data_IF_284377786696
#
_entry.id   IF_284377786696
#
_cell.length_a   1.000
_cell.length_b   1.000
_cell.length_c   1.000
_cell.angle_alpha   90.00
_cell.angle_beta   90.00
_cell.angle_gamma   90.00
#
_symmetry.space_group_name_H-M   'P 1'
#
loop_
_entity.id
_entity.type
_entity.pdbx_description
1 polymer ?
#
# COMPACT_ATOMS: atom_id res chain seq x y z
N UNK A 1 -10.95 -4.65 20.12
CA UNK A 1 -11.90 -4.04 19.57
C UNK A 1 -13.19 -3.97 20.09
N UNK A 2 -13.74 -3.16 20.65
CA UNK A 2 -14.89 -3.58 20.72
C UNK A 2 -16.12 -3.59 19.78
N UNK A 3 -16.69 -5.21 19.88
CA UNK A 3 -18.02 -5.42 19.25
C UNK A 3 -18.97 -4.76 18.90
N UNK A 4 -19.73 -4.14 20.45
CA UNK A 4 -20.94 -3.56 19.91
C UNK A 4 -21.00 -2.37 19.37
N UNK A 5 -19.59 -1.44 19.19
CA UNK A 5 -19.80 -0.40 19.14
C UNK A 5 -18.51 -0.18 17.76
N UNK A 6 -18.44 -1.11 16.89
CA UNK A 6 -17.51 -0.91 16.19
C UNK A 6 -17.69 0.21 14.89
N UNK A 7 -17.40 1.13 14.33
CA UNK A 7 -17.55 1.85 13.65
C UNK A 7 -17.61 1.36 12.15
N UNK A 8 -17.13 0.69 11.56
CA UNK A 8 -16.82 0.19 10.66
C UNK A 8 -17.79 -1.34 9.90
N UNK A 9 -18.33 -1.72 11.06
CA UNK A 9 -19.30 -2.76 10.70
C UNK A 9 -20.45 -2.42 9.90
N UNK A 10 -21.33 -3.18 10.04
CA UNK A 10 -22.30 -2.97 8.99
C UNK A 10 -23.94 -2.34 9.87
N UNK A 11 -24.56 -1.28 9.09
CA UNK A 11 -25.49 -0.76 9.88
C UNK A 11 -26.54 -1.83 10.43
N UNK A 12 -26.76 -2.89 9.68
CA UNK A 12 -27.99 -3.97 10.35
C UNK A 12 -27.42 -4.42 11.37
N UNK A 13 -25.93 -4.30 12.48
CA UNK A 13 -25.55 -4.76 13.40
C UNK A 13 -26.13 -3.82 14.69
N UNK A 14 -27.31 -2.75 14.50
CA UNK A 14 -28.11 -2.49 15.73
C UNK A 14 -28.79 -2.99 15.69
N UNK A 15 -29.27 -3.70 14.90
CA UNK A 15 -30.58 -4.96 14.32
C UNK A 15 -30.35 -5.99 15.61
N UNK A 16 -29.10 -6.98 15.14
CA UNK A 16 -28.33 -7.71 16.25
C UNK A 16 -28.43 -7.21 17.92
N UNK A 17 -27.70 -5.67 18.45
CA UNK A 17 -27.84 -5.58 19.28
C UNK A 17 -29.08 -5.63 20.48
N UNK A 18 -30.56 -5.83 20.61
CA UNK A 18 -31.22 -5.77 20.87
C UNK A 18 -32.09 -7.34 21.30
N UNK A 19 -31.52 -8.35 20.46
CA UNK A 19 -32.07 -9.40 20.33
C UNK A 19 -31.87 -10.04 21.69
N UNK A 20 -32.39 -11.30 22.46
CA UNK A 20 -32.93 -11.88 23.52
C UNK A 20 -31.24 -12.22 23.42
N UNK A 21 -30.65 -13.14 22.91
CA UNK A 21 -29.44 -13.96 23.01
C UNK A 21 -28.12 -12.63 22.98
N UNK A 22 -28.46 -11.51 22.40
CA UNK A 22 -27.43 -10.22 22.38
C UNK A 22 -27.22 -9.52 23.75
N UNK A 23 -28.37 -9.61 24.66
CA UNK A 23 -28.96 -9.26 25.92
C UNK A 23 -27.84 -10.50 27.21
N UNK A 24 -28.12 -11.39 26.30
CA UNK A 24 -27.77 -12.51 27.11
C UNK A 24 -25.43 -12.44 26.72
N UNK A 25 -25.30 -12.37 25.88
CA UNK A 25 -23.98 -12.25 25.40
C UNK A 25 -23.66 -11.00 26.28
N UNK A 26 -23.95 -9.74 26.33
CA UNK A 26 -23.76 -8.58 27.16
C UNK A 26 -23.75 -8.74 28.48
N UNK A 27 -24.73 -9.56 29.36
CA UNK A 27 -24.88 -9.67 30.90
C UNK A 27 -24.13 -10.96 31.53
N UNK A 28 -24.64 -11.66 30.83
CA UNK A 28 -23.97 -12.95 31.34
C UNK A 28 -22.36 -13.63 30.80
N UNK A 29 -22.04 -13.78 29.64
CA UNK A 29 -21.18 -13.85 28.63
C UNK A 29 -19.87 -12.99 28.71
N UNK A 30 -20.76 -11.96 28.97
CA UNK A 30 -19.66 -10.33 29.25
C UNK A 30 -19.07 -10.06 27.79
N UNK A 31 -19.74 -10.53 27.24
CA UNK A 31 -18.87 -10.13 25.39
C UNK A 31 -18.76 -8.79 25.32
N UNK A 32 -17.36 -8.09 25.12
CA UNK A 32 -16.82 -6.80 24.89
C UNK A 32 -15.98 -6.19 23.81
N UNK A 33 -15.28 -7.05 23.18
CA UNK A 33 -14.15 -7.55 22.91
C UNK A 33 -14.87 -8.01 20.81
N UNK A 34 -14.29 -8.00 20.15
CA UNK A 34 -14.39 -9.08 19.05
C UNK A 34 -13.84 -10.46 19.11
N UNK A 35 -12.56 -10.60 19.72
CA UNK A 35 -11.81 -11.50 20.66
C UNK A 35 -12.83 -12.19 21.17
N UNK A 36 -13.73 -11.79 22.47
CA UNK A 36 -14.53 -12.60 22.78
C UNK A 36 -15.68 -13.09 21.75
N UNK A 37 -16.15 -12.24 21.34
CA UNK A 37 -17.03 -12.81 20.60
C UNK A 37 -16.64 -13.94 19.27
N UNK A 38 -15.35 -13.97 19.09
CA UNK A 38 -14.59 -15.31 18.32
C UNK A 38 -14.32 -16.12 18.90
N UNK A 39 -14.07 -16.12 20.04
CA UNK A 39 -13.90 -16.97 21.08
C UNK A 39 -14.83 -18.26 21.14
N UNK A 40 -16.05 -17.13 21.70
CA UNK A 40 -17.72 -17.95 22.10
C UNK A 40 -18.50 -18.33 20.33
N UNK A 41 -17.90 -17.85 18.99
CA UNK A 41 -18.49 -18.34 17.88
C UNK A 41 -17.39 -19.80 17.40
N UNK A 42 -16.58 -20.06 17.57
CA UNK A 42 -15.53 -21.10 17.26
C UNK A 42 -15.94 -22.20 18.21
N UNK A 43 -16.76 -22.38 19.37
CA UNK A 43 -17.39 -23.34 19.40
C UNK A 43 -18.69 -24.24 19.11
N UNK A 44 -19.04 -23.42 17.76
CA UNK A 44 -19.89 -23.80 16.53
C UNK A 44 -19.22 -24.89 16.12
N UNK A 45 -18.16 -24.56 15.65
CA UNK A 45 -17.60 -25.95 15.20
C UNK A 45 -16.80 -27.17 15.79
N UNK A 46 -17.14 -27.52 17.24
CA UNK A 46 -17.03 -28.17 17.97
C UNK A 46 -17.46 -29.38 17.20
N UNK A 47 -16.59 -30.74 17.42
CA UNK A 47 -17.41 -32.13 16.82
C UNK A 47 -18.54 -32.46 17.32
N UNK A 48 -18.32 -32.59 18.86
CA UNK A 48 -19.91 -33.18 19.66
C UNK A 48 -21.18 -31.99 19.53
N UNK A 49 -21.03 -30.82 18.78
CA UNK A 49 -22.07 -29.86 18.88
C UNK A 49 -23.05 -29.83 17.78
N UNK A 50 -24.22 -30.21 18.74
CA UNK A 50 -25.26 -30.61 17.84
C UNK A 50 -26.09 -28.48 17.71
N UNK A 51 -26.91 -27.89 16.38
CA UNK A 51 -27.01 -26.99 15.40
C UNK A 51 -28.33 -27.01 16.41
N UNK A 52 -28.35 -26.84 17.64
CA UNK A 52 -29.64 -26.59 18.38
C UNK A 52 -29.65 -26.15 19.94
N UNK A 53 -30.49 -25.56 20.32
CA UNK A 53 -30.81 -24.98 21.91
C UNK A 53 -30.03 -25.73 23.51
N UNK A 54 -30.72 -27.14 22.47
CA UNK A 54 -30.29 -28.56 23.70
C UNK A 54 -29.42 -29.34 23.44
N UNK A 55 -28.39 -28.48 22.79
CA UNK A 55 -27.39 -29.28 22.88
C UNK A 55 -26.51 -29.61 24.05
N UNK A 56 -26.04 -31.04 24.50
CA UNK A 56 -25.78 -31.49 25.67
C UNK A 56 -24.02 -32.09 25.51
N UNK A 57 -23.06 -31.35 24.35
CA UNK A 57 -21.74 -31.16 24.59
C UNK A 57 -20.77 -30.73 25.83
N UNK A 58 -19.50 -31.01 26.06
CA UNK A 58 -19.15 -30.34 27.31
C UNK A 58 -18.97 -28.87 27.40
N UNK A 59 -19.11 -28.23 26.20
CA UNK A 59 -18.57 -26.68 26.17
C UNK A 59 -20.37 -26.22 26.09
N UNK A 60 -21.07 -26.42 25.86
CA UNK A 60 -22.60 -26.01 26.31
C UNK A 60 -22.83 -26.15 27.45
N UNK A 61 -22.70 -27.34 27.97
CA UNK A 61 -22.92 -27.53 29.61
C UNK A 61 -22.23 -26.80 30.09
N UNK A 62 -20.56 -26.37 29.87
CA UNK A 62 -19.71 -25.75 30.96
C UNK A 62 -20.66 -24.37 30.67
N UNK A 63 -21.03 -23.88 29.83
CA UNK A 63 -21.11 -22.36 29.52
C UNK A 63 -22.62 -22.28 30.01
N UNK A 64 -23.40 -23.33 30.18
CA UNK A 64 -24.56 -23.33 31.35
C UNK A 64 -24.29 -23.60 32.48
N UNK A 65 -23.55 -23.93 33.17
CA UNK A 65 -23.25 -23.55 34.41
C UNK A 65 -22.17 -22.60 35.18
N UNK A 66 -21.19 -22.07 33.79
CA UNK A 66 -20.21 -20.91 34.44
C UNK A 66 -21.16 -19.71 34.11
N UNK A 67 -21.67 -19.12 33.12
CA UNK A 67 -22.39 -18.10 32.94
C UNK A 67 -24.17 -18.02 32.76
N UNK A 68 -24.61 -19.48 34.06
CA UNK A 68 -26.41 -19.47 33.76
C UNK A 68 -26.63 -19.11 32.57
N UNK A 69 -26.37 -18.94 31.37
CA UNK A 69 -26.97 -18.89 30.32
C UNK A 69 -27.80 -20.32 29.94
N UNK A 70 -29.15 -20.37 29.29
CA UNK A 70 -30.16 -21.20 29.01
C UNK A 70 -29.84 -21.60 27.70
N UNK A 71 -29.42 -21.08 26.19
CA UNK A 71 -29.58 -21.18 25.36
C UNK A 71 -27.84 -21.00 24.80
N UNK A 72 -26.50 -21.54 25.39
CA UNK A 72 -25.64 -21.49 25.23
C UNK A 72 -25.22 -20.64 22.75
N UNK A 73 -26.38 -21.95 22.35
CA UNK A 73 -26.05 -22.05 20.73
C UNK A 73 -26.64 -20.73 20.31
N UNK A 74 -27.59 -20.50 21.14
CA UNK A 74 -28.53 -19.20 19.74
C UNK A 74 -27.25 -18.12 20.48
N UNK A 75 -26.39 -17.89 21.64
CA UNK A 75 -25.60 -17.17 21.72
C UNK A 75 -24.63 -17.06 21.67
N UNK A 76 -23.80 -18.58 20.81
CA UNK A 76 -22.44 -18.44 20.02
C UNK A 76 -23.44 -18.22 18.63
N UNK A 77 -24.16 -18.25 17.98
CA UNK A 77 -24.41 -18.48 16.93
C UNK A 77 -24.99 -16.39 16.92
N UNK A 78 -25.41 -15.87 17.62
CA UNK A 78 -25.42 -14.41 17.61
C UNK A 78 -24.87 -13.78 17.48
N UNK A 79 -23.05 -14.49 18.32
CA UNK A 79 -21.83 -13.94 18.40
C UNK A 79 -21.23 -14.11 16.42
N UNK A 80 -21.38 -15.12 16.16
CA UNK A 80 -20.73 -15.12 14.55
C UNK A 80 -21.21 -14.68 14.07
N UNK A 81 -22.72 -14.19 14.01
CA UNK A 81 -23.78 -13.23 13.27
C UNK A 81 -23.36 -11.37 13.80
N UNK A 82 -22.26 -11.05 14.51
CA UNK A 82 -22.08 -10.17 15.25
C UNK A 82 -20.47 -10.10 14.02
N UNK A 83 -19.82 -10.83 13.77
CA UNK A 83 -18.95 -10.98 13.32
C UNK A 83 -18.78 -10.98 11.96
N UNK A 84 -19.97 -11.42 11.27
CA UNK A 84 -20.30 -11.52 10.11
C UNK A 84 -20.38 -9.80 10.02
N UNK A 85 -20.52 -8.81 10.07
CA UNK A 85 -20.88 -7.80 9.85
C UNK A 85 -19.88 -7.02 9.73
N UNK A 86 -18.60 -7.16 10.28
CA UNK A 86 -17.09 -7.04 10.53
C UNK A 86 -16.53 -6.86 8.77
N UNK A 87 -16.27 -5.84 8.65
CA UNK A 87 -15.21 -6.04 7.44
C UNK A 87 -13.82 -6.70 7.38
N UNK A 88 -14.00 -7.18 6.32
CA UNK A 88 -11.82 -7.86 6.48
C UNK A 88 -11.12 -7.78 7.37
N UNK A 89 -10.76 -6.08 7.12
CA UNK A 89 -9.41 -6.10 7.87
C UNK A 89 -9.98 -5.69 9.57
N UNK A 90 -11.16 -6.15 9.79
CA UNK A 90 -11.72 -6.24 11.24
C UNK A 90 -12.14 -7.29 11.79
N UNK A 91 -12.30 -8.53 10.92
CA UNK A 91 -13.04 -9.61 11.37
C UNK A 91 -11.29 -10.25 11.54
N UNK A 92 -11.14 -11.11 12.74
CA UNK A 92 -10.56 -11.80 12.98
C UNK A 92 -10.20 -13.24 12.91
N UNK A 93 -11.20 -13.53 11.82
CA UNK A 93 -11.47 -14.80 11.41
C UNK A 93 -10.80 -14.80 9.57
N UNK A 94 -10.60 -13.05 9.18
CA UNK A 94 -9.70 -13.63 8.00
C UNK A 94 -8.03 -13.56 8.06
N UNK A 95 -7.75 -13.77 6.61
CA UNK A 95 -6.66 -14.00 6.25
C UNK A 95 -5.93 -12.51 6.28
N UNK A 96 -4.67 -12.48 7.38
CA UNK A 96 -4.07 -11.53 7.52
C UNK A 96 -2.56 -11.68 6.98
N UNK A 97 -2.10 -9.99 6.10
CA UNK A 97 -0.96 -10.11 5.41
C UNK A 97 0.18 -10.25 6.42
N UNK A 98 0.30 -10.26 7.59
CA UNK A 98 1.49 -10.32 8.52
C UNK A 98 1.25 -11.67 8.47
N UNK A 99 0.43 -12.59 8.08
CA UNK A 99 1.03 -14.50 8.75
C UNK A 99 1.30 -15.19 7.44
N UNK A 100 1.08 -14.51 6.32
CA UNK A 100 1.47 -14.84 4.70
C UNK A 100 2.78 -13.92 4.62
N UNK A 101 2.85 -12.79 4.75
CA UNK A 101 4.26 -11.71 3.98
C UNK A 101 5.66 -11.93 4.71
N UNK A 102 6.42 -12.78 4.94
CA UNK A 102 7.45 -12.87 5.67
C UNK A 102 8.43 -12.25 4.81
N UNK A 103 9.60 -12.39 5.49
CA UNK A 103 11.09 -11.61 5.38
C UNK A 103 11.55 -12.86 4.00
N UNK A 104 11.88 -11.82 2.73
CA UNK A 104 12.14 -12.26 1.93
C UNK A 104 13.53 -12.85 2.24
N UNK A 105 14.22 -14.27 2.30
CA UNK A 105 15.23 -15.22 2.34
C UNK A 105 15.95 -15.04 0.85
N UNK A 106 17.23 -14.55 0.66
CA UNK A 106 17.91 -14.78 -0.14
C UNK A 106 19.11 -15.37 -0.08
N UNK A 107 19.69 -16.25 -0.99
CA UNK A 107 21.18 -16.70 -0.90
C UNK A 107 21.69 -16.41 -1.51
N UNK A 108 21.60 -15.46 -2.54
CA UNK A 108 22.22 -14.66 -3.40
C UNK A 108 22.78 -13.80 -3.29
N UNK A 109 24.03 -13.00 -3.15
CA UNK A 109 24.12 -11.55 -2.33
C UNK A 109 24.12 -10.43 -3.24
N UNK A 110 24.05 -10.88 -4.65
CA UNK A 110 24.29 -10.17 -5.44
C UNK A 110 22.83 -9.27 -5.37
N UNK A 111 21.93 -10.48 -5.28
CA UNK A 111 20.29 -9.80 -5.49
C UNK A 111 19.77 -9.32 -4.34
N UNK A 112 19.21 -8.13 -4.35
CA UNK A 112 18.46 -7.27 -3.55
C UNK A 112 17.25 -7.50 -3.29
N UNK A 113 16.73 -7.89 -2.41
CA UNK A 113 15.04 -8.27 -2.13
C UNK A 113 14.44 -6.93 -1.69
N UNK A 114 13.48 -6.48 -2.87
CA UNK A 114 12.45 -5.70 -2.63
C UNK A 114 11.29 -6.40 -1.45
N UNK A 115 11.04 -5.25 0.15
CA UNK A 115 10.33 -5.60 1.15
C UNK A 115 9.03 -5.00 0.58
N UNK A 116 8.49 -6.23 0.27
CA UNK A 116 6.83 -5.73 -0.13
C UNK A 116 5.80 -5.92 0.75
N UNK A 117 6.05 -5.75 2.15
CA UNK A 117 5.46 -5.52 3.23
C UNK A 117 4.66 -4.50 3.29
N UNK A 118 3.18 -4.15 3.81
CA UNK A 118 2.18 -3.12 3.41
C UNK A 118 1.58 -2.54 5.46
N UNK A 119 2.58 -4.26 5.86
CA UNK A 119 1.97 -4.18 7.77
C UNK A 119 3.05 -3.21 8.43
N UNK A 120 2.42 -1.80 9.27
CA UNK A 120 3.06 -1.63 10.49
C UNK A 120 3.36 -2.20 11.50
N UNK A 121 4.71 -2.31 11.68
CA UNK A 121 4.60 -2.90 13.09
C UNK A 121 5.18 -2.39 14.09
N UNK A 122 5.30 -2.69 15.31
CA UNK A 122 5.77 -1.42 16.38
C UNK A 122 5.01 -0.86 17.75
N UNK A 123 5.63 0.40 17.80
CA UNK A 123 4.72 0.40 18.75
C UNK A 123 3.37 1.39 18.56
N UNK A 124 2.18 1.85 19.39
CA UNK A 124 1.03 2.41 18.87
C UNK A 124 1.68 4.17 18.02
N UNK A 125 2.70 4.67 18.77
CA UNK A 125 3.04 5.94 17.85
C UNK A 125 3.32 6.07 16.91
N UNK A 126 4.09 4.46 16.14
CA UNK A 126 4.53 4.14 14.81
C UNK A 126 3.03 4.16 13.67
N UNK A 127 1.61 4.80 14.07
CA UNK A 127 1.08 3.84 13.52
C UNK A 127 0.05 5.67 13.27
N UNK A 128 0.23 6.36 14.23
CA UNK A 128 -0.20 7.94 13.45
C UNK A 128 0.59 8.48 12.44
N UNK A 129 -0.29 8.97 11.90
CA UNK A 129 0.29 9.77 10.65
C UNK A 129 -0.55 10.96 10.57
N UNK A 130 0.48 11.98 10.06
CA UNK A 130 -0.02 13.14 9.57
C UNK A 130 0.06 13.54 8.16
N UNK A 131 -0.55 14.64 7.42
CA UNK A 131 -0.58 15.02 6.04
C UNK A 131 -0.98 14.13 5.34
N UNK A 132 -2.13 13.34 6.01
CA UNK A 132 -2.78 12.67 4.84
C UNK A 132 -4.03 13.21 3.97
N UNK A 133 -4.03 12.48 2.59
CA UNK A 133 -4.61 13.15 1.80
C UNK A 133 -6.41 12.45 1.91
N UNK A 134 -7.28 13.51 1.92
CA UNK A 134 -8.79 13.21 2.55
C UNK A 134 -9.12 12.59 1.05
N UNK A 135 -8.97 12.76 -0.02
CA UNK A 135 -9.58 12.04 -1.29
C UNK A 135 -8.83 10.17 -1.16
N UNK A 136 -8.29 10.18 -0.21
CA UNK A 136 -7.90 8.77 -0.56
C UNK A 136 -8.67 8.27 0.77
N UNK A 137 -9.42 7.44 1.07
CA UNK A 137 -10.06 7.01 1.48
C UNK A 137 -9.33 5.48 2.37
N UNK A 138 -9.65 5.02 3.64
CA UNK A 138 -8.87 3.86 3.82
C UNK A 138 -9.80 2.54 3.59
N UNK A 139 -9.17 1.76 3.38
CA UNK A 139 -9.91 0.34 2.81
C UNK A 139 -10.56 -0.64 4.07
N UNK A 140 -11.45 -0.57 4.05
CA UNK A 140 -11.96 -2.03 4.77
C UNK A 140 -11.67 -3.74 4.53
N UNK A 141 -10.64 -3.63 3.17
CA UNK A 141 -10.80 -4.79 1.92
C UNK A 141 -9.07 -4.74 2.49
N UNK A 142 -8.63 -6.48 2.57
CA UNK A 142 -7.23 -6.62 2.33
C UNK A 142 -6.84 -6.81 1.36
N UNK A 143 -5.14 -6.72 0.68
CA UNK A 143 -5.15 -7.16 -0.26
C UNK A 143 -4.74 -8.67 0.05
N UNK A 144 -4.96 -9.27 -1.48
CA UNK A 144 -4.93 -10.97 -1.62
C UNK A 144 -3.40 -11.09 -1.98
N UNK A 145 -2.43 -11.29 -1.21
CA UNK A 145 -0.82 -11.36 -1.95
C UNK A 145 -0.48 -12.90 -1.38
N UNK A 146 -1.16 -13.88 -1.16
CA UNK A 146 -1.20 -15.19 -1.21
C UNK A 146 -0.22 -15.89 -2.30
N UNK A 147 0.72 -16.28 -2.16
CA UNK A 147 0.81 -17.45 -3.42
C UNK A 147 0.45 -18.72 -3.46
N UNK A 148 0.30 -19.02 -4.43
CA UNK A 148 -1.05 -20.46 -4.76
C UNK A 148 -0.06 -21.27 -4.15
N UNK A 149 1.48 -21.20 -4.25
CA UNK A 149 2.19 -22.34 -4.11
C UNK A 149 3.15 -22.19 -2.26
N UNK A 150 1.68 -21.25 -1.17
CA UNK A 150 2.07 -21.32 -0.10
C UNK A 150 1.16 -22.73 1.08
N UNK A 151 0.34 -23.17 0.12
CA UNK A 151 -0.52 -24.20 0.61
C UNK A 151 0.48 -25.27 1.21
N UNK A 152 1.47 -25.68 0.73
CA UNK A 152 1.83 -27.01 0.41
C UNK A 152 3.50 -26.89 1.20
N UNK A 153 3.61 -25.85 2.08
CA UNK A 153 4.99 -25.82 2.32
C UNK A 153 6.04 -25.94 1.81
N UNK A 154 6.06 -26.00 0.45
CA UNK A 154 7.48 -25.81 -0.14
C UNK A 154 7.08 -24.59 -1.19
N UNK A 155 8.13 -23.95 -1.53
CA UNK A 155 8.20 -22.87 -2.19
C UNK A 155 9.08 -23.27 -3.49
N UNK A 156 8.19 -24.11 -4.43
CA UNK A 156 8.87 -24.40 -5.55
C UNK A 156 8.51 -23.43 -6.67
N UNK A 157 9.37 -22.38 -6.43
CA UNK A 157 9.56 -21.35 -7.58
C UNK A 157 9.66 -22.43 -8.95
N UNK A 158 8.62 -22.07 -9.68
CA UNK A 158 8.36 -23.34 -10.73
C UNK A 158 9.10 -22.34 -12.14
N UNK A 159 9.39 -20.67 -12.06
CA UNK A 159 9.27 -19.81 -13.05
C UNK A 159 9.93 -18.18 -12.36
N UNK A 160 11.07 -18.06 -12.66
CA UNK A 160 11.25 -17.04 -12.87
C UNK A 160 11.65 -16.02 -14.17
N UNK A 161 11.34 -14.73 -14.05
CA UNK A 161 11.91 -13.70 -15.25
C UNK A 161 12.58 -12.40 -14.87
N UNK A 162 13.97 -13.05 -15.52
CA UNK A 162 15.11 -11.81 -15.45
C UNK A 162 14.36 -10.64 -16.37
N UNK A 163 14.01 -9.75 -16.05
CA UNK A 163 13.98 -8.47 -16.82
C UNK A 163 15.12 -7.69 -16.75
N UNK A 164 15.68 -6.96 -17.59
CA UNK A 164 16.58 -5.76 -17.73
C UNK A 164 15.31 -4.28 -17.80
N UNK A 165 16.03 -3.72 -17.04
CA UNK A 165 15.35 -2.40 -16.78
C UNK A 165 15.99 -1.15 -17.24
N UNK A 166 15.81 -0.21 -18.35
CA UNK A 166 16.55 1.15 -18.00
C UNK A 166 15.27 2.33 -18.99
N UNK A 167 15.75 3.31 -18.64
CA UNK A 167 15.39 4.41 -18.85
C UNK A 167 15.51 5.49 -19.27
N UNK A 168 15.15 6.47 -20.57
CA UNK A 168 15.48 7.73 -21.03
C UNK A 168 14.06 8.50 -20.74
N UNK A 169 14.64 10.14 -20.35
CA UNK A 169 13.77 10.68 -19.97
C UNK A 169 14.52 12.10 -20.49
N UNK A 170 13.16 13.21 -21.86
CA UNK A 170 13.67 14.46 -21.48
C UNK A 170 12.57 15.30 -20.42
N UNK A 171 13.47 16.39 -20.36
CA UNK A 171 12.77 17.53 -19.63
C UNK A 171 12.60 16.87 -18.11
N UNK A 172 13.80 16.28 -17.41
CA UNK A 172 14.34 15.74 -16.10
C UNK A 172 13.32 16.56 -15.06
N UNK A 173 12.59 15.78 -14.14
CA UNK A 173 12.34 16.20 -12.76
C UNK A 173 11.43 18.21 -13.11
N UNK A 174 10.68 17.86 -14.73
CA UNK A 174 9.81 18.78 -14.82
C UNK A 174 8.19 18.67 -15.09
N UNK A 175 7.26 19.51 -15.41
CA UNK A 175 5.96 19.09 -16.12
C UNK A 175 5.85 18.59 -16.88
N UNK A 176 6.59 18.84 -17.98
CA UNK A 176 7.01 18.19 -19.32
C UNK A 176 7.41 17.17 -19.50
N UNK A 177 7.82 16.13 -18.14
CA UNK A 177 8.68 15.24 -18.56
C UNK A 177 8.57 14.10 -19.07
N UNK A 178 9.17 13.76 -20.47
CA UNK A 178 8.99 12.96 -21.26
C UNK A 178 9.71 11.28 -21.18
N UNK A 179 9.13 10.33 -20.33
CA UNK A 179 10.08 9.36 -20.40
C UNK A 179 9.96 7.77 -21.19
N UNK A 180 10.74 7.72 -21.96
CA UNK A 180 10.98 6.46 -22.58
C UNK A 180 11.73 5.02 -21.55
N UNK A 181 11.23 3.73 -21.97
CA UNK A 181 12.17 2.53 -21.20
C UNK A 181 13.28 1.97 -21.89
N UNK A 182 14.79 2.26 -22.03
CA UNK A 182 15.79 2.50 -22.52
C UNK A 182 16.54 3.22 -23.29
N UNK A 183 17.66 3.41 -22.15
CA UNK A 183 19.19 4.25 -22.26
C UNK A 183 19.39 5.53 -22.50
N UNK A 184 20.24 6.36 -21.91
CA UNK A 184 21.23 7.51 -21.06
C UNK A 184 19.80 8.18 -20.36
N UNK A 185 20.71 8.28 -19.22
CA UNK A 185 19.93 8.48 -17.70
C UNK A 185 19.85 9.21 -17.29
N UNK A 186 18.18 9.28 -16.56
CA UNK A 186 17.73 10.12 -15.87
C UNK A 186 16.90 9.07 -14.60
N UNK A 187 16.75 9.50 -13.39
CA UNK A 187 15.71 9.02 -12.36
C UNK A 187 14.55 8.49 -12.95
N UNK A 188 14.09 9.09 -13.82
CA UNK A 188 12.84 9.31 -13.63
C UNK A 188 12.11 8.27 -14.67
N UNK A 189 13.24 7.65 -16.06
CA UNK A 189 12.87 6.72 -17.17
C UNK A 189 12.92 5.84 -15.98
N UNK A 190 13.65 5.84 -15.32
CA UNK A 190 14.63 4.10 -15.21
C UNK A 190 13.15 3.97 -13.77
N UNK A 191 12.68 4.45 -12.79
CA UNK A 191 11.18 4.35 -12.16
C UNK A 191 9.98 3.79 -13.44
N UNK A 192 10.14 4.67 -14.23
CA UNK A 192 9.05 4.34 -15.07
C UNK A 192 9.10 2.56 -15.49
N UNK A 193 10.21 2.69 -16.22
CA UNK A 193 10.82 0.83 -16.49
C UNK A 193 10.36 0.12 -15.22
N UNK A 194 11.23 0.42 -14.02
CA UNK A 194 11.08 -0.48 -13.13
C UNK A 194 9.18 -0.32 -12.74
N UNK A 195 8.46 0.23 -12.69
CA UNK A 195 6.84 0.08 -12.72
C UNK A 195 6.42 -0.36 -13.58
N UNK A 196 6.42 -0.65 -15.10
CA UNK A 196 6.15 -1.36 -16.01
C UNK A 196 6.68 -2.69 -16.09
N UNK A 197 7.93 -3.05 -15.79
CA UNK A 197 8.17 -4.31 -15.44
C UNK A 197 7.29 -4.84 -14.63
N UNK A 198 7.23 -4.42 -13.43
CA UNK A 198 6.42 -4.98 -12.09
C UNK A 198 4.64 -5.14 -12.24
N UNK A 199 4.48 -4.19 -13.55
CA UNK A 199 2.70 -4.12 -14.09
C UNK A 199 2.14 -5.74 -15.26
N UNK A 200 3.99 -5.39 -16.02
CA UNK A 200 3.61 -6.14 -17.04
C UNK A 200 3.77 -7.78 -17.00
N UNK A 201 4.91 -8.35 -16.19
CA UNK A 201 5.35 -9.54 -15.61
C UNK A 201 4.60 -9.96 -14.96
N UNK A 202 4.32 -11.49 -15.19
CA UNK A 202 3.17 -12.14 -14.65
C UNK A 202 3.29 -12.15 -12.67
N UNK A 203 2.28 -11.73 -12.16
CA UNK A 203 2.09 -11.57 -10.66
C UNK A 203 2.54 -12.44 -9.71
N UNK A 204 2.67 -13.79 -10.06
CA UNK A 204 2.87 -14.96 -9.21
C UNK A 204 3.91 -15.62 -9.61
N UNK A 205 5.10 -14.99 -10.40
CA UNK A 205 6.17 -15.61 -10.66
C UNK A 205 7.27 -14.47 -10.08
N UNK A 206 8.56 -15.16 -10.10
CA UNK A 206 9.32 -14.67 -9.12
C UNK A 206 10.08 -13.35 -10.20
N UNK A 207 10.12 -12.52 -9.97
CA UNK A 207 10.48 -10.90 -10.70
C UNK A 207 11.70 -10.58 -9.97
N UNK A 208 12.74 -10.95 -11.01
CA UNK A 208 14.51 -10.63 -11.11
C UNK A 208 14.65 -9.42 -12.48
N UNK A 209 14.56 -7.92 -11.20
CA UNK A 209 15.48 -6.23 -12.24
C UNK A 209 16.44 -6.48 -12.19
N UNK A 210 17.54 -6.26 -13.38
CA UNK A 210 18.78 -6.29 -13.69
C UNK A 210 18.51 -4.51 -13.85
N UNK A 211 18.82 -3.45 -13.47
CA UNK A 211 19.17 -1.99 -14.01
C UNK A 211 20.54 -1.40 -12.83
N UNK A 212 21.11 -0.59 -14.44
CA UNK A 212 22.58 -0.39 -13.81
C UNK A 212 22.03 1.26 -12.78
N UNK A 213 20.65 1.53 -12.63
CA UNK A 213 20.15 2.36 -11.83
C UNK A 213 20.25 2.21 -10.21
N UNK A 214 21.70 2.55 -9.41
CA UNK A 214 21.83 2.62 -8.30
C UNK A 214 20.96 3.79 -7.32
N UNK A 215 20.51 4.75 -7.87
CA UNK A 215 19.22 5.27 -7.31
C UNK A 215 18.23 4.47 -7.45
N UNK A 216 17.37 4.00 -8.37
CA UNK A 216 16.20 2.85 -8.64
C UNK A 216 16.46 1.92 -7.18
N UNK A 217 17.84 1.22 -7.31
CA UNK A 217 17.62 0.23 -6.11
C UNK A 217 17.50 0.97 -4.64
N UNK A 218 18.13 1.83 -5.05
CA UNK A 218 18.77 2.73 -3.53
C UNK A 218 17.34 3.49 -2.67
N UNK A 219 16.66 3.62 -3.91
CA UNK A 219 15.31 4.23 -3.26
C UNK A 219 13.77 3.32 -3.18
N UNK A 220 14.13 2.38 -4.03
CA UNK A 220 12.92 1.00 -3.83
C UNK A 220 13.75 0.43 -2.37
N UNK A 221 14.58 0.25 -2.12
CA UNK A 221 15.09 -1.31 -1.13
C UNK A 221 15.46 0.10 0.19
N UNK A 222 16.63 0.47 0.41
CA UNK A 222 17.14 0.82 1.36
C UNK A 222 16.41 2.65 2.04
N UNK A 223 16.60 2.85 0.96
CA UNK A 223 15.44 4.28 1.42
C UNK A 223 13.88 4.34 1.89
N UNK A 224 13.33 3.01 1.33
CA UNK A 224 11.56 3.07 1.35
C UNK A 224 10.85 3.26 2.57
N UNK A 225 11.71 3.16 3.32
CA UNK A 225 10.92 3.21 4.83
C UNK A 225 10.81 4.76 5.12
N UNK A 226 12.15 5.00 5.31
CA UNK A 226 12.64 6.03 5.25
C UNK A 226 11.94 7.41 4.88
N UNK A 227 11.40 7.10 3.25
CA UNK A 227 10.62 8.14 2.32
C UNK A 227 8.93 7.58 2.76
N UNK A 228 8.46 6.69 3.28
CA UNK A 228 6.96 6.43 3.50
C UNK A 228 6.89 6.55 5.11
N UNK A 229 8.01 6.95 6.02
CA UNK A 229 7.81 7.62 7.13
C UNK A 229 7.96 9.01 6.86
N UNK A 230 8.28 10.02 5.90
CA UNK A 230 8.33 11.21 5.76
C UNK A 230 7.28 11.37 4.96
N UNK A 231 6.65 10.24 4.18
CA UNK A 231 5.68 10.44 3.46
C UNK A 231 5.58 11.25 2.26
N UNK A 232 6.95 11.02 1.59
CA UNK A 232 7.57 11.69 0.50
C UNK A 232 7.29 12.97 0.47
N UNK A 233 7.07 13.65 1.66
CA UNK A 233 7.34 15.15 1.44
C UNK A 233 8.40 15.63 0.97
N UNK A 234 8.34 16.94 0.28
CA UNK A 234 9.74 17.10 -0.81
C UNK A 234 10.62 16.30 -1.27
N UNK A 235 10.30 15.01 -1.49
CA UNK A 235 10.83 13.49 -2.74
C UNK A 235 10.87 14.73 -3.95
N UNK A 236 11.13 14.58 -4.68
CA UNK A 236 11.44 14.85 -6.36
C UNK A 236 11.23 13.08 -6.81
N UNK A 237 10.20 13.41 -7.68
CA UNK A 237 9.60 11.95 -8.52
C UNK A 237 8.61 11.43 -6.99
N UNK A 238 8.47 11.68 -5.80
CA UNK A 238 8.01 10.93 -4.70
C UNK A 238 6.43 10.47 -5.34
N UNK A 239 5.90 10.97 -6.33
CA UNK A 239 4.44 10.41 -6.87
C UNK A 239 4.97 9.06 -7.60
N UNK A 240 5.82 9.56 -8.36
CA UNK A 240 5.88 8.06 -9.65
C UNK A 240 6.67 6.97 -8.56
N UNK A 241 7.64 7.16 -7.59
CA UNK A 241 8.26 5.94 -6.51
C UNK A 241 7.58 5.07 -6.02
N UNK A 242 6.39 6.52 -5.25
CA UNK A 242 5.51 5.62 -4.46
C UNK A 242 3.91 4.73 -5.01
N UNK A 243 4.32 5.28 -6.42
CA UNK A 243 3.30 4.29 -7.78
C UNK A 243 4.28 3.02 -8.13
N UNK A 244 5.39 3.57 -8.21
CA UNK A 244 6.30 1.59 -8.35
C UNK A 244 6.43 1.05 -7.02
N UNK A 245 6.50 1.35 -5.73
CA UNK A 245 6.58 0.49 -4.51
C UNK A 245 5.59 -0.09 -4.64
N UNK A 246 4.29 0.18 -4.92
CA UNK A 246 2.72 0.08 -5.13
C UNK A 246 2.74 -1.19 -5.90
N UNK A 247 2.68 -0.86 -7.40
CA UNK A 247 2.83 -1.80 -8.14
C UNK A 247 3.55 -2.98 -8.15
N UNK A 248 5.61 -2.49 -7.18
CA UNK A 248 5.66 -4.15 -6.95
C UNK A 248 5.59 -4.57 -5.64
N UNK A 249 4.45 -4.02 -4.51
CA UNK A 249 3.78 -4.69 -3.62
C UNK A 249 2.61 -5.43 -3.94
N UNK A 250 1.90 -5.36 -5.14
CA UNK A 250 0.90 -5.89 -5.65
C UNK A 250 1.04 -7.20 -6.05
N UNK A 251 2.27 -7.43 -6.83
CA UNK A 251 3.17 -8.83 -6.48
C UNK A 251 3.40 -9.92 -5.79
N UNK A 252 2.59 -11.23 -5.97
CA UNK A 252 2.64 -12.17 -5.17
C UNK A 252 4.03 -12.94 -4.75
N UNK A 253 4.68 -12.89 -6.32
CA UNK A 253 5.66 -12.87 -6.61
C UNK A 253 6.76 -12.56 -5.95
N UNK A 254 7.78 -12.92 -5.43
CA UNK A 254 9.15 -12.10 -4.97
C UNK A 254 9.73 -11.36 -5.67
N UNK A 255 9.75 -10.51 -5.92
CA UNK A 255 11.21 -9.20 -6.85
C UNK A 255 12.47 -8.89 -5.84
N UNK A 256 13.37 -9.00 -6.80
CA UNK A 256 15.03 -8.95 -6.65
C UNK A 256 15.21 -8.34 -7.60
N UNK A 257 15.87 -6.74 -7.00
CA UNK A 257 17.27 -5.88 -7.53
C UNK A 257 18.44 -6.52 -7.66
N UNK A 258 19.22 -6.66 -9.05
CA UNK A 258 20.74 -6.38 -8.93
C UNK A 258 21.36 -5.24 -9.64
N UNK A 259 22.14 -5.13 -8.87
CA UNK A 259 22.53 -3.57 -10.05
C UNK A 259 23.96 -4.58 -11.23
N UNK A 260 23.89 -3.65 -12.42
CA UNK A 260 24.51 -4.43 -13.47
C UNK A 260 25.09 -3.04 -14.02
N UNK A 261 26.55 -3.34 -14.26
CA UNK A 261 27.21 -1.99 -14.85
C UNK A 261 26.72 -2.19 -16.39
N UNK A 262 26.16 -0.93 -16.66
CA UNK A 262 25.93 -0.58 -18.54
C UNK A 262 26.21 -0.82 -19.25
N UNK A 263 25.95 -0.73 -20.68
CA UNK A 263 26.23 -1.39 -21.84
C UNK A 263 26.45 -2.50 -22.53
N UNK A 264 27.07 -3.55 -21.77
CA UNK A 264 27.10 -4.47 -22.47
C UNK A 264 25.88 -5.69 -21.88
N UNK A 265 25.47 -6.25 -20.47
CA UNK A 265 24.57 -6.73 -20.19
C UNK A 265 23.04 -6.17 -20.36
N UNK A 266 22.55 -4.79 -20.78
CA UNK A 266 21.60 -4.18 -20.71
C UNK A 266 21.70 -3.98 -22.05
N UNK A 267 22.00 -4.25 -22.96
CA UNK A 267 22.43 -3.50 -24.44
C UNK A 267 20.37 -3.24 -25.13
N UNK A 268 19.63 -4.51 -25.20
CA UNK A 268 18.19 -4.27 -25.96
C UNK A 268 17.76 -3.63 -25.14
N UNK A 269 17.64 -3.39 -23.44
CA UNK A 269 16.44 -2.49 -22.83
C UNK A 269 16.91 -0.86 -22.86
N UNK A 270 18.08 -0.82 -23.47
CA UNK A 270 18.80 0.47 -23.75
C UNK A 270 18.35 0.68 -25.07
N UNK A 271 17.92 -0.03 -26.05
CA UNK A 271 17.77 0.07 -27.03
C UNK A 271 16.37 0.76 -27.44
N UNK A 272 15.39 0.55 -26.63
CA UNK A 272 14.32 0.40 -26.17
C UNK A 272 13.89 1.35 -25.74
N UNK A 273 14.07 2.19 -25.27
CA UNK A 273 14.19 3.65 -24.88
C UNK A 273 13.75 4.92 -26.11
N UNK A 274 15.16 4.49 -26.33
CA UNK A 274 15.61 5.27 -27.38
C UNK A 274 14.98 4.91 -28.16
N UNK A 275 14.45 4.43 -28.71
CA UNK A 275 12.96 4.46 -29.95
C UNK A 275 11.79 4.56 -29.66
N UNK A 276 11.76 4.47 -28.43
CA UNK A 276 10.36 5.14 -27.59
C UNK A 276 10.56 6.72 -27.36
N UNK A 277 11.59 7.15 -27.18
CA UNK A 277 11.43 8.80 -27.10
C UNK A 277 11.31 9.05 -28.76
N UNK A 278 11.63 8.31 -29.48
CA UNK A 278 11.20 9.15 -30.63
C UNK A 278 9.97 8.85 -31.37
N UNK A 279 9.28 8.34 -30.53
CA UNK A 279 7.81 8.15 -30.70
C UNK A 279 7.34 9.50 -30.53
N UNK A 280 5.83 9.80 -31.84
CA UNK A 280 5.46 11.10 -31.32
C UNK A 280 4.30 11.04 -30.28
N UNK A 281 4.27 10.09 -29.86
CA UNK A 281 2.59 9.53 -28.93
C UNK A 281 3.69 9.46 -27.97
N UNK A 282 3.58 10.38 -26.59
CA UNK A 282 3.85 9.26 -25.67
C UNK A 282 2.39 9.17 -24.83
N UNK A 283 2.15 7.55 -24.24
CA UNK A 283 1.36 6.98 -23.65
C UNK A 283 1.20 7.65 -21.97
N UNK A 284 0.06 8.13 -21.52
CA UNK A 284 0.34 8.39 -20.04
C UNK A 284 0.82 7.30 -19.12
N UNK A 285 1.36 7.91 -18.12
CA UNK A 285 2.10 6.98 -16.88
C UNK A 285 0.64 6.94 -15.79
N UNK A 286 -0.04 6.03 -15.38
CA UNK A 286 -0.91 6.17 -14.93
C UNK A 286 -0.43 5.90 -12.59
N UNK A 287 -0.13 6.94 -12.62
CA UNK A 287 0.51 7.31 -11.00
C UNK A 287 -0.84 6.41 -10.02
N UNK A 288 -2.06 6.89 -10.11
CA UNK A 288 -3.08 5.94 -9.11
C UNK A 288 -2.79 4.93 -8.75
N UNK A 289 -2.85 4.22 -7.44
CA UNK A 289 -2.61 2.92 -7.19
C UNK A 289 -4.05 2.80 -5.98
N UNK A 290 -3.93 1.10 -6.20
CA UNK A 290 -4.63 0.64 -5.18
C UNK A 290 -4.81 1.10 -3.38
N UNK A 291 -6.13 1.89 -2.89
CA UNK A 291 -5.21 2.37 -1.44
C UNK A 291 -4.77 1.69 -0.78
N UNK A 292 -5.18 0.38 -0.55
CA UNK A 292 -4.40 -1.32 -0.39
C UNK A 292 -2.79 -1.67 -0.20
N UNK A 293 -2.33 -1.19 -0.97
CA UNK A 293 -0.73 -1.21 -1.47
C UNK A 293 -0.27 -0.05 -0.76
N UNK A 294 -1.02 1.09 -0.49
CA UNK A 294 -0.12 2.52 -0.22
C UNK A 294 -0.38 2.87 1.37
N UNK A 295 1.05 3.10 1.89
CA UNK A 295 0.99 3.98 3.02
C UNK A 295 0.80 5.73 2.87
N UNK A 296 -0.12 6.43 3.75
CA UNK A 296 -0.71 7.59 3.26
C UNK A 296 0.02 8.49 4.78
N UNK A 297 0.31 9.73 4.04
CA UNK A 297 1.20 10.62 5.16
C UNK A 297 1.89 10.39 5.55
N UNK A 298 2.51 11.46 6.35
CA UNK A 298 4.11 10.89 7.14
C UNK A 298 3.49 11.02 8.69
N UNK A 299 4.88 9.81 8.89
CA UNK A 299 4.61 9.33 10.65
C UNK A 299 5.18 10.33 11.38
N UNK A 300 3.98 10.71 12.75
CA UNK A 300 4.19 11.52 13.71
C UNK A 300 5.19 11.14 14.44
N UNK A 301 5.58 10.30 15.19
CA UNK A 301 6.70 9.68 15.71
C UNK A 301 8.21 10.25 15.12
N UNK A 302 8.00 10.42 14.10
CA UNK A 302 9.84 10.65 13.35
C UNK A 302 9.47 12.00 12.57
N UNK A 303 8.78 12.96 12.93
CA UNK A 303 8.37 13.99 12.15
C UNK A 303 8.96 15.45 12.53
N UNK A 304 9.81 15.81 12.15
CA UNK A 304 10.61 17.37 12.06
C UNK A 304 9.53 18.30 11.60
N UNK A 305 10.10 19.66 12.47
CA UNK A 305 9.52 20.79 12.14
C UNK A 305 10.11 21.36 10.89
N UNK A 306 11.00 21.12 10.49
CA UNK A 306 11.48 21.35 8.86
C UNK A 306 10.45 20.60 8.25
N UNK A 307 10.62 19.52 8.26
CA UNK A 307 9.17 18.23 7.42
C UNK A 307 8.07 19.02 7.21
N UNK A 308 7.39 19.31 8.33
CA UNK A 308 6.29 19.61 8.63
C UNK A 308 5.87 21.02 7.92
N UNK A 309 7.05 22.06 8.34
CA UNK A 309 7.08 22.90 7.57
C UNK A 309 7.06 22.91 5.97
N UNK A 310 7.67 21.50 5.58
CA UNK A 310 8.02 21.88 3.85
C UNK A 310 6.14 21.08 3.53
N UNK A 311 5.51 20.38 4.23
CA UNK A 311 4.11 19.82 4.29
C UNK A 311 2.92 21.22 4.00
N UNK A 312 3.21 21.57 4.89
CA UNK A 312 2.33 22.81 5.31
C UNK A 312 2.22 23.57 3.70
N UNK A 313 3.92 24.17 3.65
CA UNK A 313 4.20 24.99 2.57
C UNK A 313 3.12 24.45 1.35
N UNK A 314 4.12 22.59 0.95
CA UNK A 314 3.13 22.09 -0.27
C UNK A 314 1.42 22.34 -0.23
N UNK A 315 1.19 22.23 1.13
CA UNK A 315 -0.25 22.41 1.26
C UNK A 315 -0.95 23.30 0.83
N UNK A 316 -0.58 24.58 1.49
CA UNK A 316 -0.86 25.66 1.31
C UNK A 316 -0.85 26.39 -0.56
N UNK A 317 0.25 25.81 -0.90
CA UNK A 317 0.15 26.16 -2.58
C UNK A 317 -1.10 25.52 -3.68
N UNK A 318 -1.02 24.23 -2.98
CA UNK A 318 -2.13 23.13 -3.23
C UNK A 318 -3.52 24.26 -3.20
N UNK A 319 -3.56 24.72 -2.20
CA UNK A 319 -4.78 25.18 -1.60
C UNK A 319 -4.98 26.97 -2.13
N UNK A 320 -4.50 27.30 -2.32
CA UNK A 320 -4.24 28.67 -2.41
C UNK A 320 -3.99 28.81 -4.04
N UNK A 321 -3.95 28.00 -4.97
CA UNK A 321 -4.12 28.26 -6.29
C UNK A 321 -5.30 28.84 -6.39
N UNK A 322 -5.00 30.66 -6.60
CA UNK A 322 -5.74 31.67 -7.05
C UNK A 322 -6.06 31.73 -8.43
N UNK A 323 -7.46 31.35 -9.24
CA UNK A 323 -7.43 30.97 -10.77
C UNK A 323 -6.87 31.86 -11.83
N UNK A 324 -6.37 33.43 -10.89
CA UNK A 324 -5.19 34.29 -11.82
C UNK A 324 -3.97 33.75 -11.81
N UNK A 325 -3.30 33.44 -10.36
CA UNK A 325 -2.16 32.79 -10.49
C UNK A 325 -2.10 31.42 -11.41
N UNK A 326 -2.77 30.87 -11.62
CA UNK A 326 -2.72 29.85 -12.53
C UNK A 326 -2.77 30.10 -13.65
N UNK A 327 -3.24 31.77 -14.01
CA UNK A 327 -3.54 32.12 -15.58
C UNK A 327 -2.02 32.65 -15.59
N UNK A 328 -1.57 33.34 -14.90
CA UNK A 328 -0.10 33.67 -15.09
C UNK A 328 0.71 33.02 -14.99
N UNK A 329 1.39 31.72 -14.20
CA UNK A 329 1.31 30.33 -14.40
C UNK A 329 1.71 29.49 -15.44
N UNK A 330 0.49 29.76 -16.06
CA UNK A 330 -0.19 29.00 -17.13
C UNK A 330 0.76 29.95 -18.71
N UNK A 331 0.88 31.35 -18.44
CA UNK A 331 1.39 32.40 -19.44
C UNK A 331 2.56 32.25 -18.86
N UNK A 332 3.37 32.04 -18.04
CA UNK A 332 4.80 31.81 -17.93
C UNK A 332 4.92 30.34 -18.40
N UNK A 333 4.54 29.63 -17.76
CA UNK A 333 4.85 28.47 -18.79
C UNK A 333 4.65 28.62 -20.17
N UNK A 334 3.84 28.79 -20.73
CA UNK A 334 3.68 28.94 -22.17
C UNK A 334 4.64 30.27 -23.15
N UNK A 335 5.24 30.73 -22.15
CA UNK A 335 6.13 32.06 -22.81
C UNK A 335 7.55 31.31 -22.44
N UNK A 336 7.57 30.60 -21.55
CA UNK A 336 9.36 29.80 -21.20
C UNK A 336 9.06 28.78 -22.31
N UNK A 337 8.04 28.16 -22.65
CA UNK A 337 7.80 26.55 -23.51
C UNK A 337 8.45 27.28 -25.02
N UNK A 338 7.44 28.27 -25.42
CA UNK A 338 7.96 28.95 -26.97
C UNK A 338 9.24 30.03 -26.70
N UNK A 339 10.21 29.98 -25.98
CA UNK A 339 11.37 31.13 -25.49
C UNK A 339 12.70 29.54 -25.46
N UNK A 340 12.39 29.24 -24.81
CA UNK A 340 13.22 27.89 -23.92
C UNK A 340 13.29 26.67 -24.34
N UNK A 341 12.66 25.96 -24.76
CA UNK A 341 12.13 24.36 -25.07
C UNK A 341 11.72 24.11 -23.43
N UNK A 342 11.38 24.67 -22.16
CA UNK A 342 11.34 24.17 -21.10
C UNK A 342 10.28 24.71 -20.36
N UNK A 343 9.61 23.77 -19.08
CA UNK A 343 8.49 23.95 -18.66
C UNK A 343 9.17 24.07 -16.62
N UNK A 344 8.96 25.02 -16.23
CA UNK A 344 9.35 25.32 -15.38
C UNK A 344 8.16 24.62 -14.31
N UNK A 345 8.94 23.71 -13.18
CA UNK A 345 7.81 23.24 -11.95
C UNK A 345 7.08 24.53 -11.29
N UNK A 346 6.17 24.15 -10.80
CA UNK A 346 5.49 25.31 -9.53
C UNK A 346 6.80 26.02 -8.42
N UNK A 347 7.29 24.99 -8.10
CA UNK A 347 8.02 25.26 -6.86
C UNK A 347 9.28 26.94 -7.64
N UNK A 348 9.83 26.45 -9.05
CA UNK A 348 10.31 27.10 -9.37
C UNK A 348 10.27 28.26 -9.82
N UNK A 349 8.72 28.61 -10.13
CA UNK A 349 8.34 29.71 -10.71
C UNK A 349 7.37 30.77 -9.83
N UNK A 350 7.45 29.99 -8.56
CA UNK A 350 7.17 31.02 -6.71
C UNK A 350 8.14 31.64 -6.91
N UNK A 351 9.59 31.54 -6.80
CA UNK A 351 10.91 32.25 -6.43
C UNK A 351 11.34 33.34 -6.80
N UNK A 352 11.03 33.68 -8.49
CA UNK A 352 11.37 34.73 -9.03
C UNK A 352 10.83 35.96 -8.89
N UNK A 353 9.35 35.96 -8.35
CA UNK A 353 8.48 37.52 -8.01
C UNK A 353 8.78 38.22 -6.72
N UNK A 354 9.68 37.62 -6.19
CA UNK A 354 10.19 37.72 -4.55
C UNK A 354 11.14 39.08 -4.51
N UNK A 355 11.49 39.02 -5.50
CA UNK A 355 12.85 40.21 -6.15
C UNK A 355 12.26 41.21 -6.60
N UNK A 356 11.45 41.90 -6.08
CA UNK A 356 11.18 43.24 -6.40
C UNK A 356 11.06 44.44 -5.55
N UNK A 357 11.80 44.90 -4.04
CA UNK A 357 12.00 45.97 -3.55
C UNK A 357 13.55 46.52 -3.82
#
# INVERSE_FOLDING_TARGET
>A
MPIWHQMEADPSRKQLSHTLASKCLKMKHNVRTVGDAEELAKNLEEEEHELQNNCKCQICNRLKQTTSCTHPHSCMKQAAKLLDTLPQKWDPRADFPEEYQKEIRNHDPNWKPFDNRITTTGELKDVFRIFTNKKITPTNTLPNLRTEHTQDNRHIVTREVIVATDGSCLNNGNDNARAGAGMYSNQTGELVATKLAAELANPDVELKIETDSKYVIQMLTTKKNQMEDDGYIGVSNGALIRSTIASLRGRKGKTLFKWVKGQEQNKKATEMARKALERNKASPIHLSVTPTLLVTGAKLSTMTQALAYKAVTQWKTTVAARQRTNRNILNIKDTTQQHFDYIPTEEKSGNQSDTKT
#
